data_IF_983874702978
#
_entry.id   IF_983874702978
#
_cell.length_a   1.000
_cell.length_b   1.000
_cell.length_c   1.000
_cell.angle_alpha   90.00
_cell.angle_beta   90.00
_cell.angle_gamma   90.00
#
_symmetry.space_group_name_H-M   'P 1'
#
loop_
_entity.id
_entity.type
_entity.pdbx_description
1 polymer ?
#
# COMPACT_ATOMS: atom_id res chain seq x y z
N UNK A 1 20.79 -0.66 -25.95
CA UNK A 1 21.81 -1.04 -25.03
C UNK A 1 22.38 -0.21 -24.27
N UNK A 2 22.34 -0.54 -23.00
CA UNK A 2 23.42 0.07 -22.01
C UNK A 2 22.61 -0.11 -20.49
N UNK A 3 22.88 -1.51 -19.93
CA UNK A 3 23.03 -1.86 -18.66
C UNK A 3 23.78 -0.60 -17.11
N UNK A 4 23.49 -0.58 -16.48
CA UNK A 4 24.47 -0.06 -15.15
C UNK A 4 23.83 -0.67 -14.55
N UNK A 5 24.52 -2.21 -13.99
CA UNK A 5 24.42 -2.73 -12.17
C UNK A 5 25.55 -1.81 -11.72
N UNK A 6 23.76 -1.71 -10.28
CA UNK A 6 24.42 -1.24 -9.44
C UNK A 6 24.11 -1.94 -8.21
N UNK A 7 25.77 -3.33 -7.92
CA UNK A 7 25.23 -3.98 -6.91
C UNK A 7 26.13 -3.33 -5.38
N UNK A 8 24.83 -3.25 -4.27
CA UNK A 8 25.62 -3.05 -3.32
C UNK A 8 25.34 -3.63 -2.07
N UNK A 9 26.28 -4.89 -1.72
CA UNK A 9 25.70 -5.16 -0.65
C UNK A 9 26.68 -4.55 0.80
N UNK A 10 25.80 -4.30 1.38
CA UNK A 10 26.20 -3.70 2.96
C UNK A 10 26.34 -4.81 4.16
N UNK A 11 27.27 -4.65 4.50
CA UNK A 11 27.41 -5.74 5.25
C UNK A 11 26.79 -5.80 6.59
N UNK A 12 26.10 -6.78 7.43
CA UNK A 12 26.21 -6.49 9.00
C UNK A 12 27.68 -6.54 9.46
N UNK A 13 26.94 -5.88 10.04
CA UNK A 13 28.13 -5.40 11.59
C UNK A 13 27.58 -5.47 12.81
N UNK A 14 27.41 -6.59 13.54
CA UNK A 14 27.12 -6.86 14.98
C UNK A 14 28.18 -6.63 16.01
N UNK A 15 28.15 -5.50 16.94
CA UNK A 15 28.87 -5.65 17.91
C UNK A 15 27.83 -4.89 19.01
N UNK A 16 28.08 -5.67 20.38
CA UNK A 16 27.14 -4.87 21.47
C UNK A 16 28.02 -4.40 22.74
N UNK A 17 27.32 -3.17 23.31
CA UNK A 17 27.65 -3.65 24.90
C UNK A 17 28.74 -2.89 25.30
N UNK A 18 29.14 -1.50 25.86
CA UNK A 18 29.19 -1.52 27.30
C UNK A 18 29.62 0.11 27.48
N UNK A 19 29.22 0.01 28.82
CA UNK A 19 28.93 1.76 29.50
C UNK A 19 30.22 2.12 30.01
N UNK A 20 30.03 3.76 30.07
CA UNK A 20 30.52 4.78 31.07
C UNK A 20 30.20 5.87 31.20
N UNK A 21 30.00 6.08 32.58
CA UNK A 21 28.96 7.53 33.15
C UNK A 21 30.09 8.88 33.51
N UNK A 22 29.93 9.67 33.22
CA UNK A 22 31.07 10.94 33.66
C UNK A 22 31.02 12.19 33.45
N UNK A 23 30.25 13.38 33.89
CA UNK A 23 30.21 14.77 33.84
C UNK A 23 31.66 15.24 34.91
N UNK A 24 32.54 15.74 35.23
CA UNK A 24 32.24 17.17 35.11
C UNK A 24 33.04 18.37 35.04
N UNK A 25 32.57 19.75 34.32
CA UNK A 25 32.73 20.75 34.64
C UNK A 25 34.05 21.47 34.41
N UNK A 26 33.83 23.08 33.64
CA UNK A 26 34.96 23.98 33.75
C UNK A 26 36.06 24.08 33.17
N UNK A 27 36.89 24.81 32.50
CA UNK A 27 35.77 26.62 31.94
C UNK A 27 37.09 26.80 30.78
N UNK A 28 36.48 27.92 29.59
CA UNK A 28 36.92 28.88 30.10
C UNK A 28 36.00 29.84 28.76
N UNK A 29 35.44 31.28 28.64
CA UNK A 29 35.97 31.84 28.19
C UNK A 29 36.24 32.77 26.63
N UNK A 30 35.92 33.47 25.72
CA UNK A 30 35.33 34.66 25.68
C UNK A 30 34.47 35.51 24.53
N UNK A 31 33.63 35.81 24.71
CA UNK A 31 32.62 37.15 23.74
C UNK A 31 33.66 37.84 22.57
N UNK A 32 33.44 37.79 20.81
CA UNK A 32 32.55 38.87 20.78
C UNK A 32 32.06 38.45 19.44
N UNK A 33 30.79 38.83 18.67
CA UNK A 33 29.88 40.11 18.36
C UNK A 33 30.98 41.29 18.14
N UNK A 34 30.45 41.76 16.99
CA UNK A 34 28.38 42.19 16.04
C UNK A 34 29.16 42.14 14.57
N UNK A 35 27.88 42.82 13.52
CA UNK A 35 27.22 43.28 14.13
C UNK A 35 26.10 43.41 12.58
N UNK A 36 25.01 42.94 12.09
CA UNK A 36 23.59 44.24 12.05
C UNK A 36 24.03 45.03 10.19
N UNK A 37 23.38 45.39 9.27
CA UNK A 37 21.84 45.74 9.62
C UNK A 37 21.12 45.72 8.65
N UNK A 38 19.45 45.56 8.62
CA UNK A 38 18.88 46.45 7.77
C UNK A 38 18.05 46.21 6.84
N UNK A 39 16.95 46.40 6.48
CA UNK A 39 15.88 47.34 6.51
C UNK A 39 14.58 47.02 6.06
N UNK A 40 13.81 47.79 6.61
CA UNK A 40 12.57 47.84 6.58
C UNK A 40 11.46 48.50 6.46
N UNK A 41 10.59 48.74 5.26
CA UNK A 41 9.35 49.29 5.32
C UNK A 41 7.89 48.43 4.52
N UNK A 42 6.83 48.81 4.70
CA UNK A 42 5.83 48.55 4.15
C UNK A 42 5.35 49.54 3.18
N UNK A 43 4.18 49.45 2.13
CA UNK A 43 2.31 50.15 2.83
C UNK A 43 1.34 49.79 1.09
N UNK A 44 0.58 48.98 1.58
CA UNK A 44 -0.75 49.56 0.60
C UNK A 44 -0.99 50.19 -0.72
N UNK A 45 -1.98 49.31 -1.12
CA UNK A 45 -3.02 50.34 -1.97
C UNK A 45 -3.36 49.04 -3.34
N UNK A 46 -4.55 48.35 -3.38
CA UNK A 46 -5.65 48.43 -3.65
C UNK A 46 -6.24 48.75 -5.15
N UNK A 47 -7.32 48.10 -5.88
CA UNK A 47 -7.90 48.61 -7.51
C UNK A 47 -8.56 47.46 -7.56
N UNK A 48 -9.96 47.15 -7.81
CA UNK A 48 -10.48 45.99 -8.66
C UNK A 48 -10.57 46.61 -10.11
N UNK A 49 -11.31 45.58 -11.10
CA UNK A 49 -11.87 44.96 -11.43
C UNK A 49 -12.01 44.51 -12.80
N UNK A 50 -13.04 43.17 -12.90
CA UNK A 50 -13.48 42.43 -14.27
C UNK A 50 -13.14 42.95 -16.13
N UNK A 51 -13.57 42.16 -17.02
CA UNK A 51 -14.18 41.19 -17.32
C UNK A 51 -13.88 41.32 -19.07
N UNK A 52 -13.65 40.08 -19.91
CA UNK A 52 -13.71 38.45 -19.42
C UNK A 52 -13.36 38.38 -21.17
N UNK A 53 -13.56 36.75 -20.83
CA UNK A 53 -12.88 35.53 -21.71
C UNK A 53 -12.67 34.37 -21.51
N UNK A 54 -14.02 33.68 -21.56
CA UNK A 54 -14.06 32.03 -21.71
C UNK A 54 -13.43 31.80 -22.93
N UNK A 55 -12.79 30.61 -22.25
CA UNK A 55 -12.32 29.33 -23.17
C UNK A 55 -11.48 28.26 -22.65
N UNK A 56 -12.91 27.60 -21.74
CA UNK A 56 -12.18 26.72 -20.89
C UNK A 56 -12.89 24.95 -20.36
N UNK A 57 -14.22 25.34 -21.31
CA UNK A 57 -15.42 24.08 -21.22
C UNK A 57 -14.72 23.12 -21.79
N UNK A 58 -14.05 23.04 -22.97
CA UNK A 58 -13.90 21.92 -23.70
C UNK A 58 -12.47 20.95 -22.72
N UNK A 59 -11.64 22.00 -22.38
CA UNK A 59 -9.88 21.25 -22.02
C UNK A 59 -10.89 20.56 -20.35
N UNK A 60 -11.22 20.51 -19.78
CA UNK A 60 -11.93 20.13 -18.24
C UNK A 60 -12.82 19.23 -18.55
N UNK A 61 -13.23 18.98 -19.74
CA UNK A 61 -14.35 17.44 -20.32
C UNK A 61 -13.33 16.64 -20.54
N UNK A 62 -11.94 17.04 -21.50
CA UNK A 62 -10.92 15.77 -22.09
C UNK A 62 -10.10 15.56 -21.15
N UNK A 63 -9.68 16.04 -19.85
CA UNK A 63 -9.30 15.73 -18.68
C UNK A 63 -9.83 14.48 -17.80
N UNK A 64 -11.17 14.67 -17.76
CA UNK A 64 -12.48 13.58 -17.30
C UNK A 64 -11.93 12.44 -17.94
N UNK A 65 -11.87 12.34 -19.30
CA UNK A 65 -11.69 10.95 -20.04
C UNK A 65 -10.43 10.31 -20.06
N UNK A 66 -9.59 11.19 -19.36
CA UNK A 66 -7.67 10.59 -18.74
C UNK A 66 -7.61 10.31 -17.71
N UNK A 67 -8.74 10.20 -16.70
CA UNK A 67 -8.66 10.03 -15.72
C UNK A 67 -9.35 8.73 -14.97
N UNK A 68 -8.67 7.90 -13.67
CA UNK A 68 -9.58 6.44 -13.60
C UNK A 68 -9.71 7.44 -12.01
N UNK A 69 -11.15 6.85 -11.52
CA UNK A 69 -11.73 7.09 -10.36
C UNK A 69 -11.72 5.38 -9.29
N UNK A 70 -11.28 5.20 -8.65
CA UNK A 70 -11.21 4.14 -7.76
C UNK A 70 -11.58 4.17 -6.45
N UNK A 71 -12.21 3.39 -6.07
CA UNK A 71 -12.70 3.72 -4.39
C UNK A 71 -12.91 2.76 -3.31
N UNK A 72 -11.77 2.81 -2.32
CA UNK A 72 -11.74 1.38 -1.38
C UNK A 72 -13.03 1.65 -0.70
N UNK A 73 -13.27 0.22 -0.48
CA UNK A 73 -14.68 0.30 0.82
C UNK A 73 -13.90 0.48 1.91
N UNK A 74 -14.37 1.18 2.95
CA UNK A 74 -14.44 0.99 3.84
C UNK A 74 -14.20 -0.08 5.05
N UNK A 75 -14.76 -1.17 5.22
CA UNK A 75 -14.33 -2.76 4.90
C UNK A 75 -13.14 -3.27 4.88
N UNK A 76 -12.63 -2.28 3.75
CA UNK A 76 -11.05 -2.80 3.69
C UNK A 76 -9.81 -1.84 4.31
N UNK A 77 -10.33 -0.63 4.89
CA UNK A 77 -9.75 0.36 5.59
C UNK A 77 -9.86 0.46 7.24
N UNK A 78 -10.55 -0.72 7.90
CA UNK A 78 -10.86 -1.41 8.95
C UNK A 78 -9.24 -2.08 9.39
N UNK A 79 -8.44 -1.13 10.34
CA UNK A 79 -7.00 -1.62 10.34
C UNK A 79 -6.11 -0.99 9.84
N UNK A 80 -5.88 -0.28 8.92
CA UNK A 80 -4.97 0.64 8.30
C UNK A 80 -5.31 1.78 8.65
N UNK A 81 -3.73 2.74 8.79
CA UNK A 81 -4.46 4.28 8.63
C UNK A 81 -4.72 5.08 7.47
N UNK A 82 -5.95 5.80 7.57
CA UNK A 82 -5.75 6.29 6.15
C UNK A 82 -4.96 7.33 5.53
N UNK A 83 -4.10 7.75 6.79
CA UNK A 83 -3.31 9.10 6.52
C UNK A 83 -1.82 8.40 5.63
N UNK A 84 -1.29 7.24 5.37
CA UNK A 84 -0.45 6.56 5.23
C UNK A 84 -0.54 6.33 3.61
N UNK A 85 -2.58 5.95 3.09
CA UNK A 85 -2.71 5.38 1.84
C UNK A 85 -2.84 7.23 1.27
N UNK A 86 -2.94 7.96 1.81
CA UNK A 86 -2.95 9.54 1.20
C UNK A 86 -1.84 9.78 0.88
N UNK A 87 -0.23 9.69 1.36
CA UNK A 87 1.09 9.81 1.11
C UNK A 87 1.26 9.25 0.52
N UNK A 88 1.39 7.95 0.33
CA UNK A 88 1.35 7.26 -0.74
C UNK A 88 1.09 7.15 -2.53
N UNK A 89 -0.30 7.76 -2.42
CA UNK A 89 -1.31 8.44 -3.24
C UNK A 89 -0.28 9.46 -3.93
N UNK A 90 -0.11 10.43 -2.97
CA UNK A 90 0.36 11.72 -3.67
C UNK A 90 1.72 12.17 -4.40
N UNK A 91 2.61 10.76 -3.60
CA UNK A 91 3.74 10.82 -4.77
C UNK A 91 3.55 9.88 -6.41
N UNK A 92 2.73 8.76 -6.24
CA UNK A 92 2.20 8.53 -7.35
C UNK A 92 1.46 8.88 -8.70
N UNK A 93 0.94 10.36 -8.35
CA UNK A 93 -0.07 11.28 -9.40
C UNK A 93 -1.02 10.81 -8.98
N UNK A 94 -1.30 10.57 -7.88
CA UNK A 94 -3.33 10.51 -7.37
C UNK A 94 -3.64 12.15 -7.35
N UNK A 95 -4.56 12.82 -7.84
CA UNK A 95 -4.48 14.08 -8.12
C UNK A 95 -6.18 14.75 -7.31
N UNK A 96 -6.26 13.81 -6.28
CA UNK A 96 -7.45 14.01 -5.94
C UNK A 96 -8.16 12.78 -4.64
N UNK A 97 -8.09 12.98 -3.51
CA UNK A 97 -8.28 12.06 -2.59
C UNK A 97 -9.64 12.39 -1.60
N UNK A 98 -10.66 11.87 -1.57
CA UNK A 98 -12.01 12.24 -1.25
C UNK A 98 -12.00 11.29 0.01
N UNK A 99 -12.56 11.54 1.15
CA UNK A 99 -12.99 10.67 2.11
C UNK A 99 -14.68 10.89 2.36
N UNK A 100 -15.74 9.49 1.94
CA UNK A 100 -16.82 9.09 1.60
C UNK A 100 -17.73 9.79 3.54
N UNK A 101 -18.77 9.47 3.10
CA UNK A 101 -19.26 9.74 4.75
C UNK A 101 -19.65 8.01 5.03
N UNK A 102 -19.51 7.63 4.46
CA UNK A 102 -19.50 5.79 4.90
C UNK A 102 -18.34 5.46 5.21
N UNK A 103 -17.24 6.36 4.92
CA UNK A 103 -16.09 5.73 5.13
C UNK A 103 -15.22 5.25 4.50
N UNK A 104 -15.60 5.15 3.37
CA UNK A 104 -14.56 4.43 1.74
C UNK A 104 -14.00 6.10 1.61
N UNK A 105 -12.97 5.72 0.63
CA UNK A 105 -12.13 6.83 0.12
C UNK A 105 -12.06 6.38 -1.31
N UNK A 106 -12.26 7.45 -2.33
CA UNK A 106 -12.28 7.54 -3.31
C UNK A 106 -10.92 7.98 -3.65
N UNK A 107 -10.78 7.73 -4.74
CA UNK A 107 -8.97 8.29 -5.56
C UNK A 107 -9.33 8.42 -7.07
N UNK A 108 -8.54 9.50 -7.26
CA UNK A 108 -9.20 10.46 -8.79
C UNK A 108 -7.25 10.16 -9.32
N UNK A 109 -6.85 9.37 -10.36
CA UNK A 109 -5.96 9.37 -10.99
C UNK A 109 -5.64 9.49 -12.39
N UNK A 110 -4.50 9.53 -12.43
CA UNK A 110 -4.01 9.21 -14.23
C UNK A 110 -4.19 8.01 -14.99
N UNK A 111 -4.65 7.46 -15.44
CA UNK A 111 -4.75 5.84 -15.97
C UNK A 111 -2.51 5.13 -16.02
N UNK A 112 -2.07 6.28 -16.05
CA UNK A 112 -0.56 5.72 -16.01
C UNK A 112 -0.07 5.71 -14.51
N UNK A 113 -0.73 6.53 -13.74
CA UNK A 113 -0.71 6.61 -12.46
C UNK A 113 -1.21 5.50 -11.55
N UNK A 114 -2.67 5.30 -12.25
CA UNK A 114 -3.25 3.67 -11.94
C UNK A 114 -2.60 2.82 -12.25
N UNK A 115 -2.27 2.31 -13.66
CA UNK A 115 -1.13 1.08 -13.88
C UNK A 115 0.23 0.88 -13.26
N UNK A 116 1.14 2.36 -12.79
CA UNK A 116 2.16 1.94 -11.82
C UNK A 116 1.74 1.63 -10.93
N UNK A 117 0.43 2.06 -9.66
CA UNK A 117 0.09 1.56 -8.75
C UNK A 117 -0.48 0.08 -8.50
N UNK A 118 -1.38 -0.16 -9.62
CA UNK A 118 -0.98 -1.73 -9.72
C UNK A 118 -0.02 -2.78 -10.10
N UNK A 119 1.35 -1.84 -11.01
CA UNK A 119 2.15 -2.59 -10.69
C UNK A 119 3.43 -2.65 -9.39
N UNK A 120 2.63 -2.20 -8.78
CA UNK A 120 3.73 -1.62 -7.35
C UNK A 120 3.15 -2.60 -6.49
N UNK A 121 2.08 -2.62 -6.39
CA UNK A 121 0.96 -3.71 -5.54
C UNK A 121 1.33 -5.03 -5.79
N UNK A 122 1.33 -5.50 -7.07
CA UNK A 122 1.58 -6.70 -7.40
C UNK A 122 3.25 -6.90 -7.03
N UNK A 123 4.05 -5.78 -7.40
CA UNK A 123 5.77 -6.09 -6.63
C UNK A 123 5.47 -6.43 -4.85
N UNK A 124 4.80 -5.74 -4.33
CA UNK A 124 4.84 -5.91 -2.45
C UNK A 124 4.12 -7.15 -2.04
N UNK A 125 3.48 -7.89 -3.24
CA UNK A 125 2.23 -9.28 -3.01
C UNK A 125 3.50 -10.53 -3.55
N UNK A 126 4.34 -10.17 -4.94
CA UNK A 126 5.37 -10.62 -4.75
C UNK A 126 6.12 -11.22 -3.81
N UNK A 127 6.75 -9.54 -3.17
CA UNK A 127 7.81 -9.68 -1.81
C UNK A 127 7.17 -10.63 -0.33
N UNK A 128 5.79 -10.12 -0.15
CA UNK A 128 5.08 -11.01 0.42
C UNK A 128 4.95 -12.55 0.24
N UNK A 129 4.67 -13.00 -0.63
CA UNK A 129 4.62 -14.11 -1.08
C UNK A 129 6.27 -14.40 -0.80
N UNK A 130 7.18 -14.24 -1.16
CA UNK A 130 8.80 -14.50 -0.88
C UNK A 130 8.88 -14.54 0.63
N UNK A 131 8.20 -13.47 1.70
CA UNK A 131 8.65 -13.85 3.05
C UNK A 131 8.02 -15.10 3.66
N UNK A 132 6.81 -15.21 3.10
CA UNK A 132 5.87 -16.11 3.63
C UNK A 132 6.59 -17.51 3.00
N UNK A 133 7.26 -17.52 1.86
CA UNK A 133 7.56 -19.09 1.58
C UNK A 133 8.92 -18.99 2.30
N UNK A 134 10.01 -18.12 2.95
CA UNK A 134 10.88 -18.49 3.53
C UNK A 134 10.42 -18.90 4.66
N UNK A 135 9.45 -18.21 5.95
CA UNK A 135 9.04 -18.96 6.57
C UNK A 135 8.50 -20.40 7.15
N UNK A 136 9.72 -21.53 7.05
CA UNK A 136 9.70 -22.32 7.35
C UNK A 136 9.16 -22.79 8.81
N UNK A 137 9.51 -22.39 9.69
CA UNK A 137 8.63 -22.13 10.87
C UNK A 137 7.53 -22.14 11.07
N UNK A 138 6.59 -21.14 10.63
CA UNK A 138 5.60 -20.83 10.83
C UNK A 138 4.45 -21.92 8.89
N UNK A 139 5.10 -21.71 8.21
CA UNK A 139 4.74 -22.28 6.99
C UNK A 139 5.35 -23.35 6.98
N UNK A 140 5.95 -24.77 7.25
CA UNK A 140 6.65 -25.50 6.93
C UNK A 140 6.27 -26.55 5.61
N UNK A 141 4.84 -26.72 5.41
CA UNK A 141 4.24 -26.89 4.23
C UNK A 141 4.12 -26.26 2.60
N UNK A 142 4.20 -25.02 3.04
CA UNK A 142 3.79 -23.96 1.64
C UNK A 142 5.45 -24.31 0.70
N UNK A 143 5.13 -24.91 -0.80
CA UNK A 143 6.21 -24.90 -1.79
C UNK A 143 6.22 -24.02 -2.14
N UNK A 144 5.08 -22.96 -2.67
CA UNK A 144 4.95 -22.00 -3.80
C UNK A 144 3.24 -21.78 -4.17
N UNK A 145 2.98 -20.37 -4.48
CA UNK A 145 2.24 -19.52 -4.68
C UNK A 145 2.39 -19.22 -5.66
N UNK A 146 0.98 -19.03 -6.51
CA UNK A 146 0.89 -18.29 -7.91
C UNK A 146 -0.66 -17.89 -7.80
N UNK A 147 -1.18 -16.81 -8.38
CA UNK A 147 -2.06 -15.95 -8.52
C UNK A 147 -2.40 -15.54 -9.97
N UNK A 148 -4.16 -15.16 -9.90
CA UNK A 148 -4.26 -14.97 -11.10
C UNK A 148 -3.82 -13.16 -12.06
N UNK A 149 -4.03 -12.77 -13.10
CA UNK A 149 -3.85 -11.29 -13.69
C UNK A 149 -4.44 -10.34 -12.85
N UNK A 150 -5.90 -10.35 -12.01
CA UNK A 150 -6.20 -10.16 -11.47
C UNK A 150 -6.46 -9.85 -10.02
N UNK A 151 -5.75 -10.89 -9.71
CA UNK A 151 -5.24 -11.01 -8.27
C UNK A 151 -6.68 -11.33 -7.26
N UNK A 152 -7.96 -12.26 -7.95
CA UNK A 152 -9.29 -12.60 -7.69
C UNK A 152 -8.81 -13.99 -7.33
N UNK A 153 -7.94 -14.88 -7.13
CA UNK A 153 -7.18 -16.10 -6.90
C UNK A 153 -6.16 -16.30 -6.92
N UNK A 154 -5.56 -16.66 -5.74
CA UNK A 154 -4.43 -17.18 -5.49
C UNK A 154 -4.44 -18.95 -5.40
N UNK A 155 -3.57 -19.92 -5.89
CA UNK A 155 -3.24 -21.03 -5.73
C UNK A 155 -1.68 -21.23 -4.89
N UNK A 156 -2.22 -22.29 -3.66
CA UNK A 156 -0.80 -22.40 -2.82
C UNK A 156 -0.29 -23.74 -3.10
N UNK A 157 0.41 -24.04 -3.25
CA UNK A 157 0.99 -25.81 -3.35
C UNK A 157 1.94 -25.57 -2.25
N UNK A 158 1.44 -26.96 -1.07
CA UNK A 158 1.27 -27.42 -0.06
C UNK A 158 2.14 -28.81 -0.15
N UNK A 159 2.70 -29.58 0.71
CA UNK A 159 2.88 -31.00 1.05
C UNK A 159 1.80 -31.20 2.22
N UNK A 160 1.31 -31.84 1.98
CA UNK A 160 -0.59 -32.32 1.95
C UNK A 160 -0.12 -33.44 3.30
N UNK A 161 1.18 -34.13 3.55
CA UNK A 161 1.19 -34.69 4.96
C UNK A 161 1.76 -33.90 6.23
N UNK A 162 2.47 -32.59 5.78
CA UNK A 162 2.29 -31.68 6.65
C UNK A 162 1.41 -30.44 6.96
N UNK A 163 0.37 -29.89 5.85
CA UNK A 163 -0.14 -28.93 6.41
C UNK A 163 -1.54 -28.90 7.15
N UNK A 164 -1.42 -27.92 7.96
CA UNK A 164 -2.11 -27.96 9.08
C UNK A 164 -3.02 -27.08 8.93
N UNK A 165 -4.72 -27.49 9.25
CA UNK A 165 -5.43 -26.81 9.84
C UNK A 165 -5.09 -25.07 9.80
N UNK A 166 -4.34 -24.94 10.62
CA UNK A 166 -3.27 -23.52 11.34
C UNK A 166 -3.11 -22.81 10.28
N UNK A 167 -2.06 -23.67 9.41
CA UNK A 167 -1.84 -22.73 8.18
C UNK A 167 -2.16 -22.13 7.16
N UNK A 168 -4.11 -23.02 7.24
CA UNK A 168 -5.20 -22.62 6.44
C UNK A 168 -5.56 -21.09 7.08
N UNK A 169 -5.06 -20.85 8.14
CA UNK A 169 -5.40 -19.41 8.21
C UNK A 169 -4.65 -17.92 7.78
N UNK A 170 -3.66 -18.62 6.98
CA UNK A 170 -3.01 -17.42 6.54
C UNK A 170 -3.90 -17.02 4.68
N UNK A 171 -4.99 -18.09 4.22
CA UNK A 171 -5.67 -17.39 3.62
C UNK A 171 -6.35 -15.60 3.59
N UNK A 172 -6.70 -15.57 4.70
CA UNK A 172 -7.42 -14.32 5.36
C UNK A 172 -5.99 -13.23 4.84
N UNK A 173 -4.87 -13.40 5.00
CA UNK A 173 -3.60 -12.55 4.38
C UNK A 173 -4.12 -12.09 3.00
N UNK A 174 -4.15 -13.67 2.38
CA UNK A 174 -4.42 -13.16 0.81
C UNK A 174 -5.57 -12.93 0.16
N UNK A 175 -6.66 -13.17 0.86
CA UNK A 175 -7.82 -12.13 0.99
C UNK A 175 -8.09 -10.75 1.36
N UNK A 176 -6.94 -10.43 1.73
CA UNK A 176 -6.86 -8.50 1.87
C UNK A 176 -6.01 -8.33 0.75
N UNK A 177 -5.07 -8.69 0.53
CA UNK A 177 -4.56 -8.37 -1.00
C UNK A 177 -4.98 -8.29 -1.61
N UNK A 178 -5.83 -9.35 -2.14
CA UNK A 178 -6.54 -9.40 -3.69
C UNK A 178 -7.84 -8.69 -3.36
N UNK A 179 -8.56 -8.64 -2.30
CA UNK A 179 -9.70 -7.31 -2.25
C UNK A 179 -8.97 -6.12 -2.19
N UNK A 180 -7.73 -5.60 -1.72
CA UNK A 180 -7.53 -4.37 -1.93
C UNK A 180 -6.71 -4.20 -3.38
N UNK A 181 -6.32 -4.73 -3.86
CA UNK A 181 -6.18 -4.83 -5.12
C UNK A 181 -6.97 -5.05 -6.77
N UNK A 182 -7.86 -6.14 -6.15
CA UNK A 182 -9.57 -5.48 -6.86
C UNK A 182 -10.20 -4.37 -6.33
N UNK A 183 -10.04 -3.55 -5.44
CA UNK A 183 -10.83 -2.05 -5.43
C UNK A 183 -9.52 -1.31 -6.13
N UNK A 184 -8.38 -1.18 -5.63
CA UNK A 184 -7.53 -0.37 -6.58
C UNK A 184 -7.95 -0.67 -8.30
N UNK A 185 -8.21 -1.62 -8.88
CA UNK A 185 -8.25 -1.69 -10.09
C UNK A 185 -9.76 -1.63 -10.47
N UNK A 186 -10.61 -0.95 -9.57
CA UNK A 186 -12.01 -0.55 -9.78
C UNK A 186 -13.07 -1.83 -10.01
N UNK A 187 -12.52 -2.74 -9.37
CA UNK A 187 -14.35 -3.72 -9.30
C UNK A 187 -15.12 -3.19 -8.04
N UNK A 188 -16.44 -3.42 -8.88
CA UNK A 188 -17.87 -2.64 -7.48
C UNK A 188 -17.42 -3.48 -6.40
N UNK A 189 -17.67 -2.98 -5.42
CA UNK A 189 -18.00 -3.52 -3.95
C UNK A 189 -18.20 -4.74 -3.71
N UNK A 190 -19.72 -4.76 -4.47
CA UNK A 190 -20.40 -6.30 -4.34
C UNK A 190 -19.71 -7.64 -5.63
N UNK A 191 -18.87 -7.14 -6.40
CA UNK A 191 -18.15 -8.12 -7.23
C UNK A 191 -16.39 -8.80 -6.44
N UNK A 192 -16.20 -7.50 -5.47
CA UNK A 192 -15.16 -7.96 -5.17
C UNK A 192 -14.55 -9.28 -4.20
N UNK A 193 -14.20 -10.42 -4.60
CA UNK A 193 -14.21 -11.63 -3.80
C UNK A 193 -12.82 -12.29 -4.18
N UNK A 194 -11.88 -12.71 -3.33
CA UNK A 194 -10.35 -13.53 -3.15
C UNK A 194 -11.08 -14.41 -2.97
N UNK A 195 -10.60 -15.93 -4.09
CA UNK A 195 -10.50 -17.25 -3.90
C UNK A 195 -8.89 -17.59 -3.37
N UNK A 196 -8.61 -18.46 -2.07
CA UNK A 196 -7.66 -19.09 -1.98
C UNK A 196 -7.31 -20.56 -2.38
N UNK A 197 -6.91 -21.42 -2.62
CA UNK A 197 -6.94 -22.93 -3.14
C UNK A 197 -5.66 -23.26 -2.47
N UNK A 198 -5.59 -24.04 -1.83
CA UNK A 198 -4.47 -24.97 -1.05
C UNK A 198 -4.75 -26.21 -1.83
N UNK A 199 -3.55 -26.32 -2.64
CA UNK A 199 -3.32 -27.64 -3.82
C UNK A 199 -2.09 -28.55 -3.33
N UNK A 200 -2.43 -29.65 -3.34
CA UNK A 200 -1.12 -30.62 -3.25
C UNK A 200 -0.35 -31.00 -4.08
N UNK A 201 0.73 -30.11 -3.51
CA UNK A 201 2.03 -30.07 -4.68
C UNK A 201 2.40 -31.04 -5.64
N UNK A 202 2.18 -32.41 -5.13
CA UNK A 202 2.63 -33.79 -5.64
C UNK A 202 1.37 -34.36 -6.86
N UNK A 203 0.24 -34.50 -6.41
CA UNK A 203 -1.04 -34.82 -6.80
C UNK A 203 -2.14 -33.53 -7.92
N UNK A 204 -1.65 -32.37 -7.42
CA UNK A 204 -1.96 -31.39 -7.99
C UNK A 204 -3.87 -31.11 -7.79
N UNK A 205 -4.18 -31.82 -6.46
CA UNK A 205 -5.63 -31.96 -6.14
C UNK A 205 -5.98 -30.79 -5.10
N UNK A 206 -7.02 -29.89 -5.23
CA UNK A 206 -7.47 -28.73 -4.44
C UNK A 206 -7.68 -30.01 -3.12
N UNK A 207 -7.17 -29.19 -1.48
CA UNK A 207 -7.41 -30.16 -0.51
C UNK A 207 -8.47 -29.11 0.57
N UNK A 208 -7.92 -27.85 0.15
CA UNK A 208 -8.92 -27.08 0.76
C UNK A 208 -9.31 -25.77 -0.19
N UNK A 209 -10.26 -25.00 -0.16
CA UNK A 209 -10.61 -24.16 -0.99
C UNK A 209 -11.51 -22.73 0.20
N UNK A 210 -11.36 -21.70 0.07
CA UNK A 210 -12.37 -20.96 0.93
C UNK A 210 -12.49 -19.52 -0.04
N UNK A 211 -13.12 -18.40 0.20
CA UNK A 211 -13.20 -17.24 -0.54
C UNK A 211 -13.20 -16.46 0.90
N UNK A 212 -12.74 -14.23 0.53
CA UNK A 212 -13.21 -13.78 1.39
C UNK A 212 -14.68 -13.82 1.36
N UNK A 213 -15.55 -13.80 0.18
CA UNK A 213 -17.14 -13.44 1.19
C UNK A 213 -17.63 -14.17 1.80
N UNK A 214 -17.15 -15.40 1.68
CA UNK A 214 -18.15 -16.73 2.97
C UNK A 214 -17.25 -16.07 4.09
N UNK A 215 -16.07 -15.93 4.33
CA UNK A 215 -15.37 -14.97 5.54
C UNK A 215 -16.60 -14.28 6.37
N UNK A 216 -16.56 -13.34 5.75
CA UNK A 216 -17.66 -11.94 5.72
C UNK A 216 -18.78 -12.18 6.23
N UNK A 217 -20.01 -13.22 5.74
CA UNK A 217 -21.02 -13.55 6.22
C UNK A 217 -21.05 -14.32 7.99
N UNK A 218 -19.52 -15.51 7.74
CA UNK A 218 -19.86 -16.39 9.03
C UNK A 218 -19.40 -15.05 10.22
N UNK A 219 -18.39 -14.05 10.06
CA UNK A 219 -18.20 -13.02 10.89
C UNK A 219 -18.98 -12.16 11.37
N UNK A 220 -20.31 -11.89 10.56
CA UNK A 220 -21.55 -11.32 10.30
C UNK A 220 -22.46 -12.64 11.40
N UNK A 221 -22.97 -13.70 10.98
CA UNK A 221 -23.79 -14.06 12.17
C UNK A 221 -23.19 -14.59 13.28
N UNK A 222 -21.64 -14.66 13.09
CA UNK A 222 -21.66 -14.85 14.53
C UNK A 222 -21.64 -13.41 15.69
N UNK A 223 -22.21 -12.48 15.38
CA UNK A 223 -22.88 -10.59 15.80
C UNK A 223 -23.93 -10.80 16.18
N UNK A 224 -24.88 -11.80 16.16
CA UNK A 224 -26.25 -11.67 16.38
C UNK A 224 -26.38 -12.71 18.11
#
# INVERSE_FOLDING_TARGET
>A
MKKKIVALMLAVSLTASFAACGTPKDSSKESSKSEEASDTAETKEAGAEKESGEDGGTLSAEKNMLSVEVTIPASLLEGSDSAELTEEAEESGVKEVTKNADGSVTMKMTKAAHEELLTSMKTSIDESINELLADKENCPSFDSITYSDDVSAFDIKVDADSFGGFEGIYAITFYLMGNFYQAINAVPEEEINTTVNFINKDTGEVIQTGDSASMAEEASDSAE
#
